data_IF_546886242960
#
_entry.id   IF_546886242960
#
_cell.length_a   1.000
_cell.length_b   1.000
_cell.length_c   1.000
_cell.angle_alpha   90.00
_cell.angle_beta   90.00
_cell.angle_gamma   90.00
#
_symmetry.space_group_name_H-M   'P 1'
#
loop_
_entity.id
_entity.type
_entity.pdbx_description
1 polymer ?
#
# COMPACT_ATOMS: atom_id res chain seq x y z
N UNK A 1 11.78 -82.70 3.62
CA UNK A 1 11.38 -81.74 5.25
C UNK A 1 11.70 -80.61 4.48
N UNK A 2 10.55 -79.65 3.56
CA UNK A 2 10.74 -78.59 3.46
C UNK A 2 10.60 -77.66 4.56
N UNK A 3 10.90 -76.86 5.15
CA UNK A 3 10.49 -75.47 6.10
C UNK A 3 10.26 -74.48 5.69
N UNK A 4 8.77 -74.29 5.82
CA UNK A 4 8.24 -73.04 5.24
C UNK A 4 8.58 -71.83 5.97
N UNK A 5 9.11 -70.97 6.03
CA UNK A 5 9.21 -69.35 6.69
C UNK A 5 8.36 -68.70 6.65
N UNK A 6 7.30 -68.49 7.64
CA UNK A 6 6.40 -67.52 7.70
C UNK A 6 6.91 -65.88 7.83
N UNK A 7 6.52 -65.33 6.44
CA UNK A 7 7.35 -63.94 6.72
C UNK A 7 6.14 -63.17 6.98
N UNK A 8 6.04 -62.45 8.52
CA UNK A 8 5.07 -61.84 8.98
C UNK A 8 5.59 -59.96 8.64
N UNK A 9 4.50 -59.80 7.39
CA UNK A 9 4.37 -58.15 7.02
C UNK A 9 3.50 -57.53 7.82
N UNK A 10 4.60 -56.99 9.28
CA UNK A 10 4.05 -55.47 10.10
C UNK A 10 3.66 -54.50 8.97
N UNK A 11 2.42 -54.43 8.78
CA UNK A 11 1.62 -53.30 8.04
C UNK A 11 1.83 -51.67 9.28
N UNK A 12 2.97 -50.94 9.54
CA UNK A 12 2.84 -49.63 10.29
C UNK A 12 1.99 -49.06 9.26
N UNK A 13 0.82 -48.79 9.85
CA UNK A 13 -0.07 -47.48 9.64
C UNK A 13 0.59 -46.03 9.83
N UNK A 14 0.91 -45.65 9.15
CA UNK A 14 1.16 -43.83 9.05
C UNK A 14 0.29 -43.04 9.05
N UNK A 15 0.42 -42.52 10.72
CA UNK A 15 -0.67 -41.53 11.04
C UNK A 15 -0.05 -40.41 10.32
N UNK A 16 -0.78 -40.03 9.07
CA UNK A 16 -0.51 -38.69 8.49
C UNK A 16 -0.91 -37.77 9.60
N UNK A 17 -0.41 -37.06 11.04
CA UNK A 17 -0.65 -35.99 11.18
C UNK A 17 -0.13 -35.02 10.85
N UNK A 18 -1.98 -34.43 9.91
CA UNK A 18 -2.08 -33.31 9.19
C UNK A 18 -1.66 -32.35 10.26
N UNK A 19 -0.29 -31.18 9.70
CA UNK A 19 -0.17 -30.43 10.86
C UNK A 19 -1.49 -29.46 10.02
N UNK A 20 -2.88 -29.18 10.52
CA UNK A 20 -3.37 -28.08 9.83
C UNK A 20 -2.95 -26.87 10.93
N UNK A 21 -2.46 -25.65 10.30
CA UNK A 21 -2.05 -24.68 10.78
C UNK A 21 -3.25 -23.88 11.15
N UNK A 22 -3.72 -23.89 12.83
CA UNK A 22 -4.66 -23.45 13.32
C UNK A 22 -4.23 -21.78 13.81
N UNK A 23 -4.80 -21.13 13.18
CA UNK A 23 -4.67 -19.77 13.33
C UNK A 23 -5.46 -19.56 14.84
N UNK A 24 -4.79 -19.14 15.24
CA UNK A 24 -5.51 -18.29 16.65
C UNK A 24 -6.71 -17.92 16.22
N UNK A 25 -7.57 -18.02 17.51
CA UNK A 25 -8.49 -17.42 17.30
C UNK A 25 -8.76 -16.11 17.54
N UNK A 26 -9.19 -15.07 17.21
CA UNK A 26 -9.09 -13.90 17.67
C UNK A 26 -9.44 -13.46 19.50
N UNK A 27 -8.62 -12.41 19.45
CA UNK A 27 -9.09 -12.54 21.42
C UNK A 27 -10.57 -11.85 21.46
N UNK A 28 -10.60 -12.64 22.75
CA UNK A 28 -12.37 -12.22 23.13
C UNK A 28 -12.29 -11.23 24.08
N UNK A 29 -10.84 -10.27 24.61
CA UNK A 29 -11.27 -9.72 25.48
C UNK A 29 -9.86 -9.08 25.36
N UNK A 30 -9.87 -7.89 26.24
CA UNK A 30 -8.35 -6.82 26.26
C UNK A 30 -7.71 -7.86 27.85
N UNK A 31 -6.45 -7.98 27.13
CA UNK A 31 -5.04 -7.96 28.35
C UNK A 31 -4.87 -7.36 28.71
N UNK A 32 -3.84 -7.48 29.83
CA UNK A 32 -3.27 -6.49 31.01
C UNK A 32 -2.37 -5.38 29.68
N UNK A 33 -2.04 -4.12 30.02
CA UNK A 33 -1.08 -3.30 28.64
C UNK A 33 0.54 -3.82 29.18
N UNK A 34 1.35 -4.05 28.31
CA UNK A 34 2.88 -4.58 27.88
C UNK A 34 3.79 -3.42 28.70
N UNK A 35 3.15 -2.09 28.71
CA UNK A 35 3.50 -0.35 28.66
C UNK A 35 4.37 -0.15 27.14
N UNK A 36 3.82 -1.07 26.03
CA UNK A 36 4.37 -0.77 24.79
C UNK A 36 4.15 -0.67 23.77
N UNK A 37 4.23 -0.38 22.73
CA UNK A 37 3.53 -0.67 21.28
C UNK A 37 4.54 -0.28 20.22
N UNK A 38 4.76 -0.74 19.45
CA UNK A 38 6.28 -0.34 18.72
C UNK A 38 5.51 -0.85 17.21
N UNK A 39 5.13 0.18 16.38
CA UNK A 39 4.65 0.40 15.76
C UNK A 39 5.29 0.79 14.01
N UNK A 40 4.91 -0.19 12.98
CA UNK A 40 5.47 0.20 11.90
C UNK A 40 4.70 0.98 10.60
N UNK A 41 4.79 2.17 10.54
CA UNK A 41 4.22 3.12 9.83
C UNK A 41 4.60 3.94 8.52
N UNK A 42 3.55 4.57 7.70
CA UNK A 42 4.28 5.58 7.00
C UNK A 42 4.43 6.83 7.66
N UNK A 43 5.39 7.70 6.85
CA UNK A 43 5.78 8.71 7.75
C UNK A 43 4.27 9.55 7.32
N UNK A 44 4.40 10.16 8.66
CA UNK A 44 2.83 11.08 8.94
C UNK A 44 1.46 10.15 9.31
N UNK A 45 1.68 9.11 9.50
CA UNK A 45 0.72 8.13 10.06
C UNK A 45 0.42 8.39 11.48
N UNK A 46 1.52 8.33 12.41
CA UNK A 46 1.82 7.95 13.62
C UNK A 46 2.62 9.40 14.44
N UNK A 47 2.00 10.70 14.72
CA UNK A 47 2.90 11.79 14.85
C UNK A 47 2.33 12.40 16.39
N UNK A 48 3.67 12.42 16.71
CA UNK A 48 4.30 13.35 17.49
C UNK A 48 4.67 14.49 17.80
N UNK A 49 3.99 15.71 16.40
CA UNK A 49 4.50 16.44 16.36
C UNK A 49 5.52 16.95 15.67
N UNK A 50 6.14 15.70 14.97
CA UNK A 50 7.16 16.05 13.67
C UNK A 50 7.20 16.65 12.38
N UNK A 51 6.12 16.26 11.98
CA UNK A 51 5.95 16.86 10.92
C UNK A 51 5.51 18.54 10.90
N UNK A 52 4.39 18.55 12.18
CA UNK A 52 3.83 19.71 12.09
C UNK A 52 3.39 20.02 14.50
N UNK A 53 3.79 21.06 14.48
CA UNK A 53 3.95 20.80 15.87
C UNK A 53 2.21 20.81 16.19
N UNK A 54 1.36 21.27 15.88
CA UNK A 54 -0.01 20.69 15.82
C UNK A 54 -0.99 19.19 15.36
N UNK A 55 0.18 18.67 15.01
CA UNK A 55 -0.27 17.60 14.66
C UNK A 55 0.64 16.44 16.26
N UNK A 56 -0.16 15.84 16.31
CA UNK A 56 0.39 15.53 17.99
C UNK A 56 -0.78 14.66 18.75
N UNK A 57 -1.25 13.43 18.23
CA UNK A 57 -2.24 12.25 19.07
C UNK A 57 -1.54 11.08 19.64
N UNK A 58 -0.04 11.06 19.76
CA UNK A 58 0.76 9.83 20.19
C UNK A 58 0.87 10.38 21.69
N UNK A 59 0.92 11.54 21.95
CA UNK A 59 1.25 12.26 23.58
C UNK A 59 0.12 11.96 24.52
N UNK A 60 -1.10 12.46 23.44
CA UNK A 60 -2.11 11.88 24.56
C UNK A 60 -2.58 11.18 24.56
N UNK A 61 -2.55 9.60 23.74
CA UNK A 61 -2.45 8.15 24.16
C UNK A 61 -1.70 8.01 24.97
N UNK A 62 -0.24 8.26 25.12
CA UNK A 62 0.76 7.53 25.96
C UNK A 62 0.33 7.95 27.15
N UNK A 63 -0.26 9.67 27.46
CA UNK A 63 -0.94 10.24 28.85
C UNK A 63 -2.14 9.44 29.21
N UNK A 64 -2.79 8.93 28.50
CA UNK A 64 -3.94 8.22 28.78
C UNK A 64 -3.94 7.18 29.03
N UNK A 65 -2.71 5.73 28.24
CA UNK A 65 -2.76 4.61 28.53
C UNK A 65 -1.65 4.10 29.61
N UNK A 66 -0.67 5.18 29.78
CA UNK A 66 0.57 5.35 30.43
C UNK A 66 1.98 3.85 29.32
N UNK A 67 0.97 3.49 28.07
CA UNK A 67 1.91 2.81 26.72
C UNK A 67 2.77 3.95 26.23
N UNK A 68 4.33 3.57 26.26
CA UNK A 68 5.02 4.11 25.40
C UNK A 68 4.98 3.85 23.89
N UNK A 69 4.34 4.11 23.25
CA UNK A 69 4.56 4.20 21.46
C UNK A 69 5.79 4.62 20.76
N UNK A 70 6.79 3.30 20.42
CA UNK A 70 7.84 3.26 19.17
C UNK A 70 6.89 3.24 17.80
N UNK A 71 7.53 4.48 16.99
CA UNK A 71 7.39 4.34 15.45
C UNK A 71 8.94 3.97 15.07
N UNK A 72 8.69 2.91 13.86
CA UNK A 72 9.89 2.86 12.44
C UNK A 72 8.90 3.09 11.54
N UNK A 73 9.58 4.28 10.80
CA UNK A 73 9.03 4.93 9.57
C UNK A 73 9.65 3.35 8.30
N UNK A 74 8.24 3.25 7.32
CA UNK A 74 8.80 2.42 6.20
C UNK A 74 8.01 3.32 4.80
N UNK A 75 9.57 3.33 4.00
CA UNK A 75 9.03 3.78 3.20
C UNK A 75 7.95 3.38 1.57
N UNK A 76 8.15 2.13 1.74
CA UNK A 76 7.79 1.08 1.04
C UNK A 76 6.72 0.38 1.67
N UNK A 77 5.79 -0.48 0.95
CA UNK A 77 4.86 -1.63 0.86
C UNK A 77 5.85 -2.91 1.60
N UNK A 78 6.63 -3.46 0.14
CA UNK A 78 7.85 -4.22 0.56
C UNK A 78 8.68 -4.18 2.08
N UNK A 79 9.20 -2.43 2.17
CA UNK A 79 9.66 -2.76 3.64
C UNK A 79 9.08 -3.08 4.52
N UNK A 80 7.54 -2.44 4.87
CA UNK A 80 6.28 -2.83 5.83
C UNK A 80 6.31 -4.68 6.00
N UNK A 81 5.97 -5.44 4.91
CA UNK A 81 6.14 -6.24 4.99
C UNK A 81 7.68 -7.33 5.46
N UNK A 82 8.42 -6.86 5.20
CA UNK A 82 9.99 -7.17 5.23
C UNK A 82 9.97 -7.04 6.87
N UNK A 83 9.76 -6.07 7.76
CA UNK A 83 10.07 -5.55 9.00
C UNK A 83 8.89 -6.27 9.82
N UNK A 84 7.51 -6.53 9.36
CA UNK A 84 6.87 -7.99 9.75
C UNK A 84 7.27 -9.08 10.17
N UNK A 85 7.78 -9.18 8.89
CA UNK A 85 8.56 -10.43 9.09
C UNK A 85 9.53 -10.80 9.90
N UNK A 86 10.35 -9.75 10.06
CA UNK A 86 11.43 -10.19 10.72
C UNK A 86 10.88 -10.21 12.45
N UNK A 87 9.44 -9.66 12.76
CA UNK A 87 9.43 -9.68 14.11
C UNK A 87 9.90 -8.61 14.72
N UNK A 88 9.32 -8.70 16.25
CA UNK A 88 9.67 -7.33 17.10
C UNK A 88 8.67 -6.29 16.51
N UNK A 89 7.33 -6.06 16.41
CA UNK A 89 6.84 -5.04 16.07
C UNK A 89 5.18 -5.73 16.13
N UNK A 90 4.46 -4.87 17.26
CA UNK A 90 3.22 -5.15 17.09
C UNK A 90 1.98 -4.96 16.22
N UNK A 91 2.06 -3.69 15.55
CA UNK A 91 1.43 -2.69 14.44
C UNK A 91 1.72 -2.65 13.16
N UNK A 92 1.44 -2.33 12.01
CA UNK A 92 1.70 -2.28 11.23
C UNK A 92 0.43 -1.30 10.54
N UNK A 93 0.70 -0.02 9.74
CA UNK A 93 -0.15 0.72 9.00
C UNK A 93 -0.05 -0.18 7.51
N UNK A 94 -0.69 -1.03 7.18
CA UNK A 94 -0.33 -1.88 5.32
C UNK A 94 -0.65 -0.78 4.32
N UNK A 95 -0.75 -0.74 3.32
CA UNK A 95 -1.68 -0.39 2.44
C UNK A 95 -1.91 -1.92 1.83
N UNK A 96 -3.47 -1.82 0.73
CA UNK A 96 -4.33 -3.35 0.26
C UNK A 96 -2.97 -3.82 -0.18
N UNK A 97 -2.17 -3.60 -1.10
CA UNK A 97 -1.28 -4.54 -1.30
C UNK A 97 -0.33 -5.47 -0.81
N UNK A 98 0.38 -4.44 0.19
CA UNK A 98 0.93 -5.09 1.93
C UNK A 98 0.03 -6.07 2.93
N UNK A 99 -1.15 -5.42 3.01
CA UNK A 99 -2.10 -6.16 3.51
C UNK A 99 -2.70 -7.67 3.13
N UNK A 100 -2.98 -7.98 2.36
CA UNK A 100 -3.79 -9.46 1.49
C UNK A 100 -1.74 -10.42 1.53
N UNK A 101 -0.72 -9.80 1.48
CA UNK A 101 0.44 -10.55 1.52
C UNK A 101 0.97 -11.13 2.89
N UNK A 102 0.35 -10.06 4.21
CA UNK A 102 0.39 -10.22 5.41
C UNK A 102 -0.16 -11.11 5.86
N UNK A 103 -1.46 -11.41 5.44
CA UNK A 103 -2.62 -12.37 5.95
C UNK A 103 -2.29 -13.41 5.33
N UNK A 104 -2.18 -13.48 4.05
CA UNK A 104 -1.48 -15.13 3.33
C UNK A 104 -0.13 -15.23 3.88
N UNK A 105 0.20 -15.15 4.52
CA UNK A 105 1.55 -14.93 5.43
C UNK A 105 1.52 -14.98 6.56
N UNK A 106 0.66 -15.02 7.26
CA UNK A 106 0.14 -15.31 8.03
C UNK A 106 1.21 -14.08 9.83
N UNK A 107 1.52 -13.35 8.98
CA UNK A 107 2.02 -12.43 9.99
C UNK A 107 1.33 -11.83 10.34
N UNK A 108 0.31 -11.41 10.06
CA UNK A 108 -0.82 -10.22 11.42
C UNK A 108 -2.18 -11.18 11.64
N UNK A 109 -2.46 -11.23 12.61
CA UNK A 109 -3.76 -11.91 13.32
C UNK A 109 -5.01 -11.27 13.01
N UNK A 110 -6.37 -12.47 12.93
CA UNK A 110 -7.74 -11.72 13.08
C UNK A 110 -8.23 -10.94 14.09
N UNK A 111 -8.57 -10.03 13.84
CA UNK A 111 -9.16 -9.02 15.27
C UNK A 111 -10.30 -9.42 15.37
N UNK A 112 -10.98 -9.04 16.57
CA UNK A 112 -11.96 -8.65 17.40
C UNK A 112 -12.84 -7.29 17.20
N UNK A 113 -13.70 -7.00 16.08
CA UNK A 113 -13.94 -5.86 16.15
C UNK A 113 -14.92 -5.31 16.77
N UNK A 114 -15.81 -6.29 17.71
CA UNK A 114 -16.36 -5.88 19.23
C UNK A 114 -15.50 -5.21 20.43
N UNK A 115 -14.21 -5.24 20.37
CA UNK A 115 -13.19 -4.39 21.14
C UNK A 115 -12.98 -3.27 21.03
N UNK A 116 -13.43 -2.93 19.77
CA UNK A 116 -12.79 -1.99 19.02
C UNK A 116 -14.39 -1.01 18.93
N UNK A 117 -14.40 0.23 19.91
CA UNK A 117 -15.59 1.26 20.27
C UNK A 117 -15.65 1.64 19.33
N UNK A 118 -15.08 1.92 18.50
CA UNK A 118 -15.20 3.12 17.31
C UNK A 118 -15.77 2.31 16.20
N UNK A 119 -15.66 0.80 15.93
CA UNK A 119 -15.74 0.38 15.01
C UNK A 119 -17.41 0.58 14.29
N UNK A 120 -18.33 0.92 14.77
CA UNK A 120 -18.99 1.43 14.22
C UNK A 120 -19.37 3.02 13.38
N UNK A 121 -17.95 3.38 13.70
CA UNK A 121 -18.04 4.69 13.44
C UNK A 121 -17.54 4.77 12.07
N UNK A 122 -16.96 3.38 11.32
CA UNK A 122 -16.79 3.60 10.20
C UNK A 122 -17.07 3.59 8.75
N UNK A 123 -16.74 4.10 8.29
CA UNK A 123 -17.46 4.40 6.75
C UNK A 123 -18.00 2.57 6.76
N UNK A 124 -19.58 2.47 6.07
CA UNK A 124 -19.77 0.63 5.77
C UNK A 124 -19.12 0.01 4.49
N UNK A 125 -18.84 1.08 3.51
CA UNK A 125 -17.69 0.56 2.53
C UNK A 125 -16.60 0.30 3.29
N UNK A 126 -16.19 0.40 3.64
CA UNK A 126 -14.55 0.48 4.16
C UNK A 126 -14.63 -0.80 5.40
N UNK A 127 -15.91 -1.44 5.96
CA UNK A 127 -15.81 -2.30 7.31
C UNK A 127 -15.50 -3.61 6.89
N UNK A 128 -15.98 -3.51 5.43
CA UNK A 128 -15.51 -5.46 5.39
C UNK A 128 -14.36 -5.33 4.00
N UNK A 129 -14.25 -4.49 3.50
CA UNK A 129 -12.88 -4.21 2.20
C UNK A 129 -11.87 -5.21 1.92
N UNK A 130 -12.09 -6.21 1.03
CA UNK A 130 -11.40 -6.83 0.27
C UNK A 130 -9.83 -6.98 0.87
N UNK A 131 -9.42 -5.80 0.83
CA UNK A 131 -7.63 -6.12 1.33
C UNK A 131 -7.33 -6.08 2.95
N UNK A 132 -8.70 -6.20 3.81
CA UNK A 132 -8.49 -6.75 4.92
C UNK A 132 -9.30 -7.53 5.59
N UNK A 133 -10.37 -8.14 4.68
CA UNK A 133 -11.10 -8.51 5.04
C UNK A 133 -11.08 -10.42 4.30
N UNK A 134 -10.82 -11.06 4.53
CA UNK A 134 -10.59 -12.49 4.13
C UNK A 134 -11.60 -13.68 4.53
N UNK A 135 -12.06 -14.51 4.30
CA UNK A 135 -13.11 -15.25 4.25
C UNK A 135 -14.37 -15.22 6.03
N UNK A 136 -14.57 -14.09 5.57
CA UNK A 136 -15.81 -13.14 6.52
C UNK A 136 -15.14 -13.17 7.59
N UNK A 137 -13.47 -12.92 7.59
CA UNK A 137 -12.78 -12.73 9.11
C UNK A 137 -11.63 -10.71 8.55
N UNK A 138 -11.96 -10.10 9.76
CA UNK A 138 -11.37 -8.79 9.96
C UNK A 138 -9.76 -9.30 10.14
N UNK A 139 -8.79 -8.32 9.37
CA UNK A 139 -7.72 -8.89 9.67
C UNK A 139 -6.89 -7.44 9.96
N UNK A 140 -7.58 -5.83 10.09
CA UNK A 140 -7.04 -5.17 10.40
C UNK A 140 -8.26 -3.95 10.76
N UNK A 141 -8.51 -2.36 11.09
CA UNK A 141 -8.47 -1.54 10.84
C UNK A 141 -9.00 -0.44 9.98
N UNK A 142 -9.42 0.22 9.28
CA UNK A 142 -9.32 0.83 8.51
C UNK A 142 -8.88 2.39 8.98
N UNK A 143 -8.01 2.89 8.37
CA UNK A 143 -7.01 4.19 8.94
C UNK A 143 -7.14 5.26 7.65
N UNK A 144 -6.17 5.38 7.10
CA UNK A 144 -6.48 6.35 5.90
C UNK A 144 -6.89 6.08 4.56
N UNK A 145 -6.76 6.51 3.50
CA UNK A 145 -7.33 6.16 2.24
C UNK A 145 -7.21 7.38 1.40
N UNK A 146 -7.14 7.28 0.22
CA UNK A 146 -7.12 8.33 -0.83
C UNK A 146 -6.76 8.02 -2.43
N UNK A 147 -6.92 8.87 -3.32
CA UNK A 147 -6.55 8.66 -4.67
C UNK A 147 -5.37 9.49 -4.77
N UNK A 148 -4.28 8.41 -6.39
CA UNK A 148 -3.69 9.01 -6.56
C UNK A 148 -3.69 10.00 -7.60
N UNK A 149 -2.51 10.97 -7.83
CA UNK A 149 -2.71 12.45 -8.46
C UNK A 149 -1.68 13.19 -9.34
N UNK A 150 -2.08 13.15 -9.97
CA UNK A 150 -1.27 14.01 -11.12
C UNK A 150 -0.35 14.98 -10.62
N UNK A 151 0.35 15.26 -10.05
CA UNK A 151 1.40 16.04 -9.61
C UNK A 151 2.10 16.63 -10.64
N UNK A 152 1.77 18.38 -11.07
CA UNK A 152 2.54 18.64 -11.68
C UNK A 152 3.17 20.40 -11.97
N UNK A 153 4.39 20.64 -12.58
CA UNK A 153 5.04 21.98 -12.51
C UNK A 153 3.91 22.71 -13.28
N UNK A 154 3.36 24.12 -12.13
CA UNK A 154 2.85 24.57 -13.12
C UNK A 154 3.14 25.63 -14.05
N UNK A 155 4.40 25.72 -13.76
CA UNK A 155 5.57 26.86 -14.69
C UNK A 155 5.97 25.89 -16.06
N UNK A 156 5.96 24.48 -15.73
CA UNK A 156 6.16 23.90 -17.09
C UNK A 156 4.84 23.86 -17.80
N UNK A 157 3.48 24.09 -16.89
CA UNK A 157 2.81 23.63 -17.85
C UNK A 157 2.03 24.90 -18.05
N UNK A 158 2.65 26.15 -18.15
CA UNK A 158 1.78 27.12 -18.32
C UNK A 158 1.01 28.04 -17.60
N UNK A 159 0.61 27.70 -17.07
CA UNK A 159 -0.44 27.99 -15.66
C UNK A 159 -1.47 27.17 -15.75
N UNK A 160 -1.65 26.09 -17.41
CA UNK A 160 -2.70 25.33 -17.42
C UNK A 160 -2.98 23.98 -16.74
N UNK A 161 -4.19 23.35 -16.45
CA UNK A 161 -3.93 22.01 -15.47
C UNK A 161 -4.13 21.07 -16.43
N UNK A 162 -3.23 20.23 -16.81
CA UNK A 162 -2.79 18.90 -17.44
C UNK A 162 -4.54 18.21 -17.19
N UNK A 163 -5.04 17.55 -18.45
CA UNK A 163 -6.40 17.04 -18.05
C UNK A 163 -6.90 15.44 -18.63
N UNK A 164 -4.98 15.07 -18.93
CA UNK A 164 -5.14 13.81 -18.71
C UNK A 164 -3.51 13.22 -18.56
N UNK A 165 -3.67 11.78 -18.07
CA UNK A 165 -2.62 10.71 -17.89
C UNK A 165 -1.65 10.70 -19.28
N UNK A 166 -1.62 11.05 -20.04
CA UNK A 166 -1.23 10.96 -21.23
C UNK A 166 0.53 11.66 -21.10
N UNK A 167 0.72 12.54 -20.32
CA UNK A 167 1.73 13.26 -19.99
C UNK A 167 2.93 12.50 -19.42
N UNK A 168 2.21 11.68 -18.69
CA UNK A 168 3.36 10.62 -18.24
C UNK A 168 3.27 9.26 -19.08
N UNK A 169 2.74 8.84 -19.83
CA UNK A 169 2.60 8.10 -20.70
C UNK A 169 3.27 7.73 -22.15
N UNK A 170 3.30 9.26 -22.49
CA UNK A 170 3.38 9.76 -24.29
C UNK A 170 4.37 10.78 -24.17
N UNK A 171 5.30 10.55 -25.11
CA UNK A 171 6.13 12.13 -25.39
C UNK A 171 5.27 13.27 -25.84
N UNK A 172 5.55 14.24 -24.99
CA UNK A 172 4.86 15.82 -26.06
C UNK A 172 5.49 16.93 -25.58
N UNK A 173 5.24 17.93 -26.53
CA UNK A 173 5.95 19.13 -26.31
C UNK A 173 4.85 19.43 -24.82
N UNK A 174 5.34 20.08 -24.03
CA UNK A 174 4.81 21.24 -22.92
C UNK A 174 5.18 22.61 -23.29
N UNK A 175 3.83 23.33 -22.22
CA UNK A 175 3.45 24.57 -22.31
C UNK A 175 4.87 25.58 -22.73
N UNK A 176 6.33 25.24 -21.71
CA UNK A 176 7.69 25.72 -21.61
C UNK A 176 8.17 25.76 -22.46
N UNK A 177 7.48 24.99 -23.96
CA UNK A 177 8.47 24.26 -25.54
C UNK A 177 9.55 23.49 -25.05
N UNK A 178 9.39 22.83 -24.52
CA UNK A 178 10.08 21.84 -24.21
C UNK A 178 9.65 20.40 -24.25
N UNK A 179 10.22 19.22 -24.26
CA UNK A 179 9.48 17.86 -24.55
C UNK A 179 9.76 17.25 -22.76
N UNK A 180 8.41 16.48 -22.55
CA UNK A 180 8.49 15.75 -20.92
C UNK A 180 8.98 14.54 -20.82
N UNK A 181 9.62 14.14 -21.96
CA UNK A 181 10.80 13.05 -22.26
C UNK A 181 12.49 13.52 -20.94
N UNK A 182 12.56 12.26 -20.18
CA UNK A 182 13.82 12.59 -19.13
C UNK A 182 13.01 13.87 -17.78
N UNK A 183 11.65 14.12 -18.00
CA UNK A 183 11.45 15.02 -17.31
C UNK A 183 10.08 14.22 -16.19
N UNK A 184 9.79 13.16 -16.74
CA UNK A 184 8.55 12.74 -15.71
C UNK A 184 9.21 11.41 -15.03
N UNK A 185 8.46 11.32 -13.85
CA UNK A 185 8.56 10.36 -13.06
C UNK A 185 7.35 9.15 -13.26
N UNK A 186 7.63 8.16 -12.83
CA UNK A 186 6.44 6.77 -12.83
C UNK A 186 7.04 6.33 -11.44
N UNK A 187 5.77 5.57 -10.57
CA UNK A 187 6.09 4.69 -9.56
C UNK A 187 6.56 3.99 -10.02
N UNK A 188 7.71 3.05 -8.89
CA UNK A 188 8.49 1.51 -9.33
C UNK A 188 8.01 0.47 -8.83
N UNK A 189 6.69 0.51 -7.89
CA UNK A 189 5.58 -0.33 -7.39
C UNK A 189 5.17 -1.07 -8.63
N UNK A 190 4.84 -2.46 -8.16
CA UNK A 190 4.26 -3.54 -9.60
C UNK A 190 3.11 -3.29 -9.41
N UNK A 191 1.91 -2.49 -8.43
CA UNK A 191 0.97 -1.26 -8.36
C UNK A 191 0.57 -0.62 -9.43
N UNK A 192 1.31 0.08 -10.09
CA UNK A 192 1.72 0.91 -11.23
C UNK A 192 1.03 0.31 -12.65
N UNK A 193 1.30 -1.14 -12.09
CA UNK A 193 0.47 -1.80 -13.41
C UNK A 193 -1.10 -0.95 -13.90
N UNK A 194 -2.00 -1.20 -12.49
CA UNK A 194 -3.17 -0.58 -12.75
C UNK A 194 -3.20 0.57 -13.07
N UNK A 195 -2.19 1.34 -12.68
CA UNK A 195 -2.32 2.81 -13.73
C UNK A 195 -2.10 2.86 -14.94
N UNK A 196 -1.62 1.75 -15.71
CA UNK A 196 -1.74 1.81 -16.78
C UNK A 196 -2.96 0.82 -17.30
N UNK A 197 -3.59 -0.19 -16.82
CA UNK A 197 -4.39 -0.80 -16.90
C UNK A 197 -6.09 0.20 -17.22
N UNK A 198 -6.00 1.68 -16.15
CA UNK A 198 -6.91 2.36 -16.00
C UNK A 198 -7.00 3.28 -17.48
N UNK A 199 -5.73 4.01 -17.50
CA UNK A 199 -5.23 4.28 -18.71
C UNK A 199 -5.83 3.44 -20.03
N UNK A 200 -5.44 2.59 -20.25
CA UNK A 200 -5.82 2.03 -21.45
C UNK A 200 -7.36 1.58 -21.30
N UNK A 201 -7.93 1.03 -19.62
CA UNK A 201 -9.76 1.25 -19.59
C UNK A 201 -10.40 2.76 -20.42
N UNK A 202 -9.95 3.37 -20.11
CA UNK A 202 -10.24 5.16 -21.18
C UNK A 202 -9.88 5.09 -22.61
N UNK A 203 -8.64 4.80 -22.98
CA UNK A 203 -7.98 5.44 -24.13
C UNK A 203 -8.33 3.98 -25.15
N UNK A 204 -8.36 2.60 -24.96
CA UNK A 204 -8.51 1.51 -25.34
C UNK A 204 -9.58 0.90 -24.95
N UNK A 205 -10.95 0.82 -24.68
CA UNK A 205 -11.91 0.13 -24.46
C UNK A 205 -12.43 -0.79 -24.60
N UNK A 206 -11.72 -1.32 -26.16
CA UNK A 206 -11.72 -2.69 -26.93
C UNK A 206 -10.95 -3.74 -26.26
N UNK A 207 -10.49 -3.46 -24.98
CA UNK A 207 -9.73 -4.82 -24.06
C UNK A 207 -10.79 -4.94 -23.23
N UNK A 208 -12.16 -4.37 -22.83
CA UNK A 208 -12.87 -4.40 -21.94
C UNK A 208 -12.35 -4.57 -20.52
N UNK A 209 -11.27 -3.68 -20.16
CA UNK A 209 -10.72 -4.16 -18.61
C UNK A 209 -12.21 -2.67 -17.77
N UNK A 210 -12.61 -3.85 -16.85
CA UNK A 210 -13.81 -3.39 -15.79
C UNK A 210 -12.91 -2.57 -14.62
N UNK A 211 -12.12 -3.96 -14.11
CA UNK A 211 -11.39 -3.66 -13.12
C UNK A 211 -9.94 -3.37 -12.85
N UNK A 212 -9.11 -2.00 -13.03
CA UNK A 212 -7.66 -2.23 -13.11
C UNK A 212 -6.62 -3.01 -12.18
N UNK A 213 -7.20 -3.43 -11.33
CA UNK A 213 -6.76 -4.22 -9.96
C UNK A 213 -7.12 -5.97 -10.27
N UNK A 214 -7.84 -6.16 -11.33
CA UNK A 214 -8.22 -7.33 -11.48
C UNK A 214 -8.14 -7.66 -13.28
N UNK A 215 -6.97 -7.92 -13.51
CA UNK A 215 -6.63 -8.04 -15.42
C UNK A 215 -6.74 -9.88 -16.30
N UNK A 216 -7.15 -10.01 -17.21
CA UNK A 216 -6.41 -11.21 -17.72
C UNK A 216 -5.37 -11.06 -18.16
N UNK A 217 -4.90 -12.23 -19.17
CA UNK A 217 -3.49 -12.07 -19.48
C UNK A 217 -3.59 -10.99 -20.53
N UNK A 218 -4.47 -11.23 -21.38
CA UNK A 218 -4.29 -10.41 -22.37
C UNK A 218 -4.07 -8.36 -21.92
N UNK A 219 -4.94 -8.15 -20.78
CA UNK A 219 -5.13 -7.12 -20.46
C UNK A 219 -3.87 -6.77 -19.69
N UNK A 220 -3.30 -8.07 -18.79
CA UNK A 220 -2.28 -7.35 -17.94
C UNK A 220 -0.64 -7.13 -19.34
N UNK A 221 -0.98 -8.09 -20.12
CA UNK A 221 0.03 -7.66 -21.15
C UNK A 221 0.21 -6.21 -22.11
N UNK A 222 -0.63 -5.78 -22.30
CA UNK A 222 -1.51 -4.80 -23.33
C UNK A 222 -1.16 -3.52 -22.06
N UNK A 223 -1.16 -3.52 -20.69
CA UNK A 223 -0.79 -2.64 -19.42
C UNK A 223 0.92 -2.89 -19.34
N UNK A 224 1.36 -4.33 -19.86
CA UNK A 224 3.14 -4.15 -19.18
C UNK A 224 3.73 -3.22 -20.52
N UNK A 225 3.13 -3.39 -21.95
CA UNK A 225 3.22 -2.92 -23.31
C UNK A 225 3.69 -1.49 -23.15
N UNK A 226 2.06 -0.49 -22.52
CA UNK A 226 2.18 0.31 -22.42
C UNK A 226 3.54 0.88 -21.51
N UNK A 227 3.80 0.40 -20.44
CA UNK A 227 4.45 1.04 -19.04
C UNK A 227 6.07 0.73 -19.80
N UNK A 228 6.47 -0.82 -21.30
CA UNK A 228 7.40 -0.80 -21.44
C UNK A 228 7.66 0.62 -22.37
N UNK A 229 6.74 0.88 -23.23
CA UNK A 229 6.75 2.45 -23.98
C UNK A 229 6.80 3.48 -23.13
N UNK A 230 6.27 3.50 -22.03
CA UNK A 230 6.36 4.95 -20.76
C UNK A 230 7.76 4.69 -20.54
N UNK A 231 8.55 3.72 -20.62
CA UNK A 231 9.89 3.60 -20.26
C UNK A 231 10.88 4.29 -20.88
N UNK A 232 10.83 4.91 -22.30
CA UNK A 232 11.25 5.89 -23.21
C UNK A 232 10.89 7.32 -22.67
N UNK A 233 10.20 7.25 -21.78
CA UNK A 233 9.93 8.78 -21.63
C UNK A 233 10.36 9.24 -20.44
N UNK A 234 10.40 8.29 -19.14
CA UNK A 234 10.57 8.58 -18.30
C UNK A 234 11.99 8.62 -17.79
N UNK A 235 12.20 9.97 -16.76
CA UNK A 235 13.48 10.05 -16.13
C UNK A 235 14.59 9.41 -15.48
N UNK A 236 13.46 9.67 -14.06
CA UNK A 236 13.50 8.26 -12.87
C UNK A 236 12.69 7.59 -12.63
N UNK A 237 12.03 6.40 -12.25
CA UNK A 237 11.47 6.06 -11.21
C UNK A 237 11.64 6.53 -9.95
N UNK A 238 10.17 6.72 -9.03
CA UNK A 238 10.62 7.13 -7.34
C UNK A 238 9.91 5.67 -6.68
N UNK A 239 10.53 5.17 -5.75
CA UNK A 239 9.65 4.04 -4.60
C UNK A 239 9.41 5.10 -3.45
N UNK A 240 10.13 6.30 -2.87
CA UNK A 240 9.72 7.17 -1.80
C UNK A 240 9.37 8.21 -1.73
N UNK A 241 8.34 8.61 -1.07
CA UNK A 241 7.97 10.02 -1.32
C UNK A 241 9.09 11.65 -1.37
N UNK A 242 10.06 10.66 -0.30
CA UNK A 242 11.47 12.16 -0.03
C UNK A 242 11.72 12.44 -1.32
N UNK A 243 12.38 11.38 -1.79
CA UNK A 243 13.11 10.99 -2.91
C UNK A 243 12.07 11.70 -4.05
N UNK A 244 10.94 11.46 -4.25
CA UNK A 244 10.18 12.34 -5.31
C UNK A 244 10.10 13.70 -5.05
N UNK A 245 9.83 13.91 -3.66
CA UNK A 245 10.18 15.19 -3.75
C UNK A 245 11.19 16.01 -3.77
N UNK A 246 12.28 15.59 -3.55
CA UNK A 246 13.74 15.83 -4.11
C UNK A 246 14.26 16.24 -5.45
N UNK A 247 13.79 15.14 -6.12
CA UNK A 247 13.56 15.30 -7.76
C UNK A 247 12.79 16.48 -8.17
N UNK A 248 11.29 16.77 -7.43
CA UNK A 248 10.86 18.03 -8.40
C UNK A 248 11.25 19.44 -7.39
N UNK A 249 12.12 19.53 -6.64
CA UNK A 249 12.79 20.43 -6.12
C UNK A 249 13.84 20.82 -6.77
N UNK A 250 15.05 20.27 -7.09
CA UNK A 250 15.84 19.84 -7.15
C UNK A 250 16.54 19.47 -8.85
N UNK A 251 16.24 18.13 -9.23
CA UNK A 251 16.53 17.79 -10.26
C UNK A 251 15.62 17.75 -11.64
N UNK A 252 14.25 18.97 -11.42
CA UNK A 252 13.72 19.42 -12.51
C UNK A 252 12.52 18.47 -13.24
N UNK A 253 12.01 17.42 -12.80
CA UNK A 253 10.98 16.89 -12.69
C UNK A 253 9.71 17.81 -12.83
N UNK A 254 8.90 17.50 -14.14
CA UNK A 254 7.64 18.18 -14.44
C UNK A 254 6.20 17.72 -13.85
N UNK A 255 6.11 16.51 -14.14
CA UNK A 255 5.07 15.48 -13.96
C UNK A 255 5.01 14.39 -13.14
N UNK A 256 4.30 13.55 -12.30
CA UNK A 256 4.36 12.49 -12.41
C UNK A 256 3.20 11.93 -11.52
N UNK A 257 3.17 10.79 -11.31
CA UNK A 257 1.89 9.64 -10.61
C UNK A 257 2.41 11.16 -9.23
N UNK A 258 1.29 10.83 -8.10
CA UNK A 258 2.22 11.07 -6.52
C UNK A 258 0.97 10.99 -5.78
N UNK A 259 1.41 11.14 -4.25
CA UNK A 259 0.50 11.43 -2.96
C UNK A 259 0.13 12.53 -3.29
N UNK A 260 -1.02 12.61 -2.58
CA UNK A 260 -1.71 14.34 -1.96
C UNK A 260 -0.59 14.62 -1.08
N UNK A 261 0.20 13.38 -0.31
CA UNK A 261 1.09 13.78 0.59
C UNK A 261 2.74 14.77 0.17
N UNK A 262 3.26 14.45 -0.47
CA UNK A 262 4.01 14.62 -1.49
C UNK A 262 3.52 16.32 -2.12
N UNK A 263 2.56 16.52 -2.19
CA UNK A 263 1.85 17.72 -3.32
C UNK A 263 1.84 18.64 -2.15
N UNK A 264 1.19 18.14 -0.79
CA UNK A 264 0.76 19.31 0.09
C UNK A 264 2.33 19.46 1.13
N UNK A 265 3.36 19.23 0.82
CA UNK A 265 4.89 19.44 1.61
C UNK A 265 5.56 19.97 0.18
N UNK A 266 5.39 20.00 -1.05
CA UNK A 266 6.32 21.01 -1.78
C UNK A 266 5.29 22.10 -1.87
N UNK A 267 4.00 22.32 -2.29
CA UNK A 267 3.82 23.12 -2.65
C UNK A 267 3.56 24.58 -2.00
N UNK A 268 4.10 24.92 -0.78
CA UNK A 268 4.68 26.34 -0.53
C UNK A 268 5.62 26.65 -1.03
N UNK A 269 6.37 26.13 -1.76
CA UNK A 269 7.68 26.47 -1.65
C UNK A 269 8.53 25.81 -3.18
N UNK A 270 7.51 25.05 -3.88
CA UNK A 270 7.74 24.38 -5.27
C UNK A 270 6.79 24.73 -6.09
N UNK A 271 6.65 25.59 -7.18
CA UNK A 271 5.42 25.63 -7.96
C UNK A 271 4.92 24.69 -8.71
N UNK A 272 4.39 23.68 -8.03
CA UNK A 272 3.66 22.65 -8.36
C UNK A 272 2.34 22.78 -7.97
N UNK A 273 1.26 21.98 -8.71
CA UNK A 273 -0.25 21.78 -8.24
C UNK A 273 -0.23 20.24 -8.73
N UNK A 274 -1.73 19.80 -8.30
CA UNK A 274 -2.34 18.34 -8.72
C UNK A 274 -3.65 18.52 -9.07
N UNK A 275 -3.75 17.50 -9.69
CA UNK A 275 -5.16 17.16 -10.47
C UNK A 275 -5.72 15.56 -10.43
N UNK A 276 -6.58 15.34 -10.27
CA UNK A 276 -7.13 13.86 -10.83
C UNK A 276 -7.61 14.18 -12.61
N UNK A 277 -6.81 13.00 -13.49
CA UNK A 277 -7.56 13.32 -14.78
C UNK A 277 -8.39 12.76 -14.91
N UNK A 278 -9.20 13.18 -16.66
CA UNK A 278 -10.31 13.21 -17.09
C UNK A 278 -10.24 10.99 -17.22
N UNK A 279 -9.47 10.65 -16.99
CA UNK A 279 -9.22 8.64 -16.80
C UNK A 279 -9.84 8.56 -15.86
N UNK A 280 -9.64 9.29 -14.37
CA UNK A 280 -9.87 8.84 -13.57
C UNK A 280 -8.27 8.82 -12.28
N UNK A 281 -8.32 8.03 -11.38
CA UNK A 281 -7.21 7.73 -10.61
C UNK A 281 -7.36 6.71 -9.83
N UNK A 282 -6.44 5.70 -9.95
CA UNK A 282 -6.34 4.38 -8.76
C UNK A 282 -6.25 4.97 -7.37
N UNK A 283 -6.44 4.33 -6.49
CA UNK A 283 -6.95 4.36 -5.39
C UNK A 283 -5.78 3.95 -3.94
N UNK A 284 -5.45 4.14 -3.28
CA UNK A 284 -4.99 3.43 -1.89
C UNK A 284 -6.05 2.93 -0.69
N UNK A 285 -5.85 2.44 -0.02
CA UNK A 285 -6.16 2.34 1.55
C UNK A 285 -5.74 1.67 2.28
N UNK A 286 -5.16 1.81 3.63
CA UNK A 286 -4.52 1.64 4.32
C UNK A 286 -5.05 1.02 5.67
N UNK A 287 -4.76 0.01 6.35
CA UNK A 287 -5.54 -0.56 7.45
C UNK A 287 -4.39 -0.60 8.36
N UNK A 288 -4.48 -0.35 9.74
CA UNK A 288 -3.88 -0.88 11.06
C UNK A 288 -4.05 -2.44 11.23
N UNK A 289 -2.92 -3.13 11.60
CA UNK A 289 -2.87 -4.46 11.41
C UNK A 289 -1.97 -4.37 12.78
N UNK A 290 -2.73 -5.70 13.32
CA UNK A 290 -2.22 -6.38 14.93
C UNK A 290 -0.84 -7.66 14.16
N UNK A 291 0.19 -7.51 14.63
CA UNK A 291 1.23 -9.04 14.46
C UNK A 291 0.46 -9.96 14.87
N UNK A 292 0.57 -11.47 14.19
CA UNK A 292 0.46 -12.39 14.54
C UNK A 292 1.02 -12.66 16.12
N UNK A 293 2.18 -12.41 16.43
CA UNK A 293 2.31 -12.98 17.71
C UNK A 293 2.64 -11.43 18.71
N UNK A 294 2.07 -10.37 18.56
CA UNK A 294 1.56 -9.48 19.81
C UNK A 294 0.68 -9.93 20.76
N UNK A 295 0.93 -10.04 21.90
CA UNK A 295 0.17 -10.79 23.18
C UNK A 295 -1.10 -9.66 23.64
N UNK A 296 -0.83 -8.35 23.37
CA UNK A 296 -2.17 -7.09 23.78
C UNK A 296 -1.88 -6.23 23.28
#
# INVERSE_FOLDING_TARGET
>A
GETMKIFNIIMGAFLAVGSSSIYAAPITELGSPEGELNIVAWAGYIERGETMEAFDWVTSYEKSTGCNVKVKTAGTSDEMVALMNQGGFDIVTASGDASLRLIAGKTVQEINTDLIPSWGTIDERLQDAVWHTVDGKHYGTPYMWGSNVLMYNTEAFGGEVPDSWNVVFEEQTLADGQSNKNRVQAFDGPIHIADAAMYLMYHNPSLGIKDPYELTNEQYQASLDLLRQQREIVGRYWHDAFMQMDDFTNEGFVASGSWPFQVNLLRPNVPISSVIPKEGATGWADTTMVHADAEN
#
